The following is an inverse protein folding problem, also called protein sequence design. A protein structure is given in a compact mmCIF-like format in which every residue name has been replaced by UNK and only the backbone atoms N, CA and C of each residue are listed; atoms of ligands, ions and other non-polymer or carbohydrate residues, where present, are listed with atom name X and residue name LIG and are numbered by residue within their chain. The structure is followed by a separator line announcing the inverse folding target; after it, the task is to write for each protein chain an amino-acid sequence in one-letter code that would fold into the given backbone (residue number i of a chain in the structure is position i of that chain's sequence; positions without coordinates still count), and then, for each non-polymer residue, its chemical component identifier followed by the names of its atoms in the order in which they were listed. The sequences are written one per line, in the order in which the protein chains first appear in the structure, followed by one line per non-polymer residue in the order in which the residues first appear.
data_IF_312023457082
#
_entry.id   IF_312023457082
#
_cell.length_a   1.000
_cell.length_b   1.000
_cell.length_c   1.000
_cell.angle_alpha   90.00
_cell.angle_beta   90.00
_cell.angle_gamma   90.00
#
_symmetry.space_group_name_H-M   'P 1'
#
loop_
_entity.id
_entity.type
_entity.pdbx_description
1 polymer ?
#
# COMPACT_ATOMS: atom_id res chain seq x y z
N UNK A 1 -4.29 -15.72 5.92
CA UNK A 1 -3.80 -15.02 4.71
C UNK A 1 -5.23 -13.90 3.49
N UNK A 2 -4.47 -13.08 3.39
CA UNK A 2 -5.22 -12.21 2.34
C UNK A 2 -4.81 -11.97 1.48
N UNK A 3 -5.76 -12.47 0.59
CA UNK A 3 -5.52 -12.55 -1.16
C UNK A 3 -6.94 -11.56 -1.83
N UNK A 4 -7.55 -10.97 -1.88
CA UNK A 4 -8.22 -9.56 -1.85
C UNK A 4 -8.60 -8.94 -0.72
N UNK A 5 -9.38 -7.84 -0.90
CA UNK A 5 -9.67 -6.98 -0.38
C UNK A 5 -10.64 -6.09 -0.90
N UNK A 6 -11.69 -5.21 -0.32
CA UNK A 6 -12.49 -3.85 -0.80
C UNK A 6 -12.31 -2.81 -0.33
N UNK A 7 -12.39 -1.79 -0.92
CA UNK A 7 -12.35 -0.18 -0.29
C UNK A 7 -13.56 0.53 -1.11
N UNK A 8 -14.95 0.29 -0.05
CA UNK A 8 -15.80 1.40 -0.68
C UNK A 8 -16.38 2.57 0.07
N UNK A 9 -15.50 3.07 1.11
CA UNK A 9 -15.27 4.76 1.51
C UNK A 9 -14.83 5.32 0.59
N UNK A 10 -15.43 6.92 0.60
CA UNK A 10 -14.62 7.91 -0.42
C UNK A 10 -13.51 8.13 0.41
N UNK A 11 -12.94 9.05 -0.39
CA UNK A 11 -11.74 9.57 0.49
C UNK A 11 -11.97 10.91 1.19
N UNK A 12 -13.24 11.71 1.11
CA UNK A 12 -13.38 13.00 2.38
C UNK A 12 -13.56 11.92 3.56
N UNK A 13 -14.32 10.23 3.60
CA UNK A 13 -14.33 10.00 4.77
C UNK A 13 -13.07 9.37 5.22
N UNK A 14 -12.35 8.59 4.60
CA UNK A 14 -11.00 8.18 4.71
C UNK A 14 -9.91 9.29 5.32
N UNK A 15 -10.04 10.48 5.09
CA UNK A 15 -9.52 11.38 5.19
C UNK A 15 -9.65 12.62 6.55
N UNK A 16 -11.00 12.07 6.87
CA UNK A 16 -11.74 12.96 7.96
C UNK A 16 -11.01 11.31 9.56
N UNK A 17 -11.15 10.36 8.61
CA UNK A 17 -10.80 9.39 9.95
C UNK A 17 -9.65 9.16 10.05
N UNK A 18 -8.57 9.19 9.30
CA UNK A 18 -7.17 9.00 9.27
C UNK A 18 -6.32 10.29 9.31
N UNK A 19 -6.99 11.50 9.03
CA UNK A 19 -6.24 12.43 9.30
C UNK A 19 -4.65 12.59 8.13
N UNK A 20 -4.88 12.15 6.79
CA UNK A 20 -3.82 12.24 6.12
C UNK A 20 -3.75 13.15 4.73
N UNK A 21 -2.64 13.96 4.79
CA UNK A 21 -2.93 14.68 3.05
C UNK A 21 -2.83 14.03 2.24
N UNK A 22 -3.31 14.09 1.32
CA UNK A 22 -3.40 13.60 -0.24
C UNK A 22 -2.74 14.37 -0.93
N UNK A 23 -1.48 13.95 -1.49
CA UNK A 23 -0.55 14.10 -2.69
C UNK A 23 -1.04 13.76 -4.13
N UNK A 24 -2.98 13.65 -4.18
CA UNK A 24 -3.19 13.13 -5.45
C UNK A 24 -3.51 14.37 -6.16
N UNK A 25 -2.18 14.79 -6.31
CA UNK A 25 -2.66 15.46 -7.88
C UNK A 25 -2.71 15.43 -8.91
N UNK A 26 -3.60 16.09 -9.94
CA UNK A 26 -4.39 14.92 -11.00
C UNK A 26 -2.82 14.43 -12.17
N UNK A 27 -1.47 14.67 -11.53
CA UNK A 27 -0.97 14.12 -12.74
C UNK A 27 -0.17 13.19 -12.39
N UNK A 28 -0.66 12.09 -11.68
CA UNK A 28 0.15 10.91 -11.29
C UNK A 28 -1.26 9.73 -11.99
N UNK A 29 -1.30 9.67 -13.44
CA UNK A 29 -1.81 8.67 -14.16
C UNK A 29 -1.54 7.67 -13.91
N UNK A 30 -1.62 6.70 -12.89
CA UNK A 30 -1.46 5.67 -13.27
C UNK A 30 -2.38 4.87 -14.41
N UNK A 31 -1.99 4.28 -15.48
CA UNK A 31 -2.36 3.98 -16.58
C UNK A 31 -3.87 3.52 -16.45
N UNK A 32 -4.37 3.76 -15.56
CA UNK A 32 -6.20 3.31 -15.61
C UNK A 32 -6.92 4.29 -15.01
N UNK A 33 -6.58 5.34 -15.23
CA UNK A 33 -7.58 6.30 -14.76
C UNK A 33 -7.62 6.60 -13.11
N UNK A 34 -8.26 7.50 -12.74
CA UNK A 34 -8.79 8.10 -11.38
C UNK A 34 -9.05 7.38 -10.47
N UNK A 35 -9.01 5.93 -9.90
CA UNK A 35 -9.21 4.85 -8.71
C UNK A 35 -10.12 5.78 -7.45
N UNK A 36 -10.63 7.07 -7.47
CA UNK A 36 -11.03 7.04 -6.37
C UNK A 36 -12.83 6.94 -6.07
N UNK A 37 -12.95 6.08 -6.64
CA UNK A 37 -14.35 5.29 -6.54
C UNK A 37 -14.24 4.30 -5.75
N UNK A 38 -15.16 3.32 -5.55
CA UNK A 38 -15.32 2.43 -4.74
C UNK A 38 -14.91 1.28 -5.28
N UNK A 39 -14.10 0.52 -4.81
CA UNK A 39 -13.23 -1.20 -5.19
C UNK A 39 -13.51 -2.49 -4.33
N UNK A 40 -14.18 -3.18 -5.47
CA UNK A 40 -14.89 -4.25 -4.37
C UNK A 40 -13.84 -5.70 -4.66
N UNK A 41 -12.95 -5.28 -5.12
CA UNK A 41 -12.21 -6.71 -5.68
C UNK A 41 -10.30 -6.33 -6.05
N UNK A 42 -9.90 -5.58 -5.21
CA UNK A 42 -8.52 -5.50 -4.69
C UNK A 42 -7.79 -6.56 -5.00
N UNK A 43 -7.13 -6.85 -5.60
CA UNK A 43 -5.65 -8.10 -5.94
C UNK A 43 -4.42 -7.49 -5.34
N UNK A 44 -3.56 -8.59 -5.63
CA UNK A 44 -2.38 -8.10 -5.58
C UNK A 44 -1.68 -7.64 -6.87
N UNK A 45 -0.34 -6.74 -6.59
CA UNK A 45 0.24 -5.74 -8.36
C UNK A 45 -0.43 -4.67 -7.95
N UNK A 46 -2.11 -4.73 -7.95
CA UNK A 46 -2.97 -3.53 -8.05
C UNK A 46 -2.12 -1.95 -7.16
N UNK A 47 -2.39 -0.90 -7.69
CA UNK A 47 -2.19 0.27 -6.70
C UNK A 47 -3.13 0.00 -5.25
N UNK A 48 -2.98 0.34 -4.51
CA UNK A 48 -3.83 0.54 -2.94
C UNK A 48 -2.90 1.72 -1.97
N UNK A 49 -4.48 2.11 -1.82
CA UNK A 49 -4.61 3.24 -1.01
C UNK A 49 -3.66 2.98 0.91
N UNK A 50 -2.86 3.74 0.68
CA UNK A 50 -1.82 3.90 2.08
C UNK A 50 -1.75 5.13 2.55
N UNK A 51 -1.70 4.96 3.68
CA UNK A 51 -0.99 5.80 4.97
C UNK A 51 0.28 5.95 5.45
N UNK A 52 1.32 6.42 4.88
CA UNK A 52 3.13 6.73 5.55
C UNK A 52 2.85 7.65 6.92
N UNK A 53 3.78 7.43 7.80
CA UNK A 53 3.77 8.51 8.49
C UNK A 53 6.18 8.93 8.90
N UNK A 54 5.69 9.24 7.66
CA UNK A 54 7.49 9.22 7.48
C UNK A 54 7.87 11.36 8.00
N UNK A 55 7.00 11.51 9.08
CA UNK A 55 7.13 12.91 9.86
C UNK A 55 5.55 13.68 9.47
N UNK A 56 4.80 13.20 8.51
CA UNK A 56 3.28 13.81 8.06
C UNK A 56 3.01 12.16 8.10
N UNK A 57 1.71 12.31 8.18
CA UNK A 57 0.39 11.66 7.37
C UNK A 57 0.97 11.69 5.92
N UNK A 58 0.55 11.21 4.75
CA UNK A 58 0.91 10.71 3.86
C UNK A 58 -0.16 10.21 2.89
N UNK A 59 -1.44 10.39 2.35
CA UNK A 59 -1.98 9.20 1.50
C UNK A 59 -1.27 9.15 0.51
N UNK A 60 -0.99 7.97 -0.04
CA UNK A 60 0.07 7.56 -1.24
C UNK A 60 -1.02 6.61 -2.02
N UNK A 61 -0.57 5.76 -3.44
CA UNK A 61 -1.19 4.91 -4.18
C UNK A 61 0.48 4.17 -3.75
N UNK A 62 0.27 2.39 -3.62
CA UNK A 62 1.41 1.63 -3.34
C UNK A 62 1.27 0.71 -3.96
N UNK A 63 1.92 0.08 -4.87
CA UNK A 63 1.84 -1.42 -5.37
C UNK A 63 1.36 -2.15 -3.91
N UNK A 64 0.64 -3.35 -4.03
CA UNK A 64 0.31 -4.34 -3.25
C UNK A 64 1.84 -5.83 -3.27
N UNK A 65 2.15 -5.75 -2.85
CA UNK A 65 3.29 -6.63 -3.17
C UNK A 65 4.40 -6.11 -2.40
N UNK A 66 5.24 -6.78 -1.77
CA UNK A 66 7.19 -5.95 -0.99
C UNK A 66 8.09 -6.32 -2.05
N UNK A 67 8.84 -5.09 -2.69
CA UNK A 67 9.89 -5.96 -3.35
C UNK A 67 10.97 -5.18 -2.33
N UNK A 68 11.92 -6.39 -1.82
CA UNK A 68 13.09 -6.35 -1.30
C UNK A 68 14.44 -5.72 -2.01
N UNK A 69 15.16 -4.65 -1.26
CA UNK A 69 15.90 -3.53 -2.06
C UNK A 69 16.91 -4.16 -2.90
N UNK A 70 17.14 -5.43 -2.78
CA UNK A 70 17.77 -6.84 -2.82
C UNK A 70 17.72 -7.17 -4.47
N UNK A 71 16.51 -7.16 -4.31
CA UNK A 71 15.39 -7.44 -6.30
C UNK A 71 15.66 -7.00 -6.97
N UNK A 72 16.49 -8.17 -8.35
CA UNK A 72 16.40 -7.38 -9.37
C UNK A 72 15.10 -6.80 -10.53
N UNK A 73 14.17 -7.80 -10.04
CA UNK A 73 13.18 -7.71 -10.70
C UNK A 73 11.66 -7.33 -9.89
N UNK A 74 10.64 -6.59 -10.27
CA UNK A 74 9.69 -6.29 -9.16
C UNK A 74 8.65 -7.29 -9.45
N UNK A 75 9.03 -8.27 -10.13
CA UNK A 75 7.28 -9.60 -10.00
C UNK A 75 7.84 -10.66 -9.00
N UNK A 76 8.96 -9.89 -8.29
CA UNK A 76 8.81 -10.88 -6.72
C UNK A 76 7.71 -10.34 -5.96
N UNK A 77 7.50 -8.97 -6.04
CA UNK A 77 6.62 -8.35 -5.19
C UNK A 77 4.65 -9.12 -5.46
N UNK A 78 4.76 -9.84 -6.63
CA UNK A 78 3.75 -10.49 -7.02
C UNK A 78 3.42 -11.86 -5.80
N UNK A 79 4.66 -12.79 -5.03
CA UNK A 79 4.72 -13.54 -3.76
C UNK A 79 4.53 -13.20 -3.18
N UNK A 80 5.07 -11.82 -2.50
CA UNK A 80 5.15 -11.01 -1.07
C UNK A 80 4.01 -10.40 -0.95
N UNK A 81 3.49 -10.97 -0.76
CA UNK A 81 1.50 -10.53 -0.53
C UNK A 81 1.69 -10.47 1.10
N UNK A 82 1.71 -11.28 1.66
CA UNK A 82 1.31 -11.47 2.87
C UNK A 82 3.11 -11.50 3.70
N UNK A 83 3.02 -11.44 5.53
CA UNK A 83 4.09 -11.71 5.89
C UNK A 83 3.78 -12.34 6.89
N UNK A 84 4.54 -12.78 7.69
CA UNK A 84 4.07 -13.89 9.12
C UNK A 84 4.23 -13.15 9.91
N UNK A 85 3.24 -12.55 11.13
CA UNK A 85 3.57 -11.06 11.94
C UNK A 85 4.68 -11.79 13.04
N UNK A 86 4.25 -13.13 13.23
CA UNK A 86 5.67 -13.02 14.04
C UNK A 86 7.14 -13.24 13.92
N UNK A 87 7.28 -13.54 12.88
CA UNK A 87 8.84 -13.57 12.02
C UNK A 87 8.93 -12.33 10.99
N UNK A 88 7.69 -11.19 10.63
CA UNK A 88 8.34 -10.27 9.60
C UNK A 88 9.71 -9.11 10.40
N UNK A 89 9.62 -8.99 11.61
CA UNK A 89 11.06 -8.32 11.76
C UNK A 89 12.18 -9.09 12.34
N UNK A 90 12.30 -10.46 11.65
CA UNK A 90 13.86 -10.90 11.48
C UNK A 90 14.17 -11.47 10.44
N UNK A 91 12.74 -11.74 9.42
CA UNK A 91 12.97 -12.16 7.68
C UNK A 91 13.58 -10.84 7.16
N UNK A 92 15.04 -11.59 6.32
CA UNK A 92 15.37 -10.53 5.71
C UNK A 92 14.47 -9.85 4.31
N UNK A 93 13.69 -10.25 3.94
CA UNK A 93 12.67 -9.78 2.83
C UNK A 93 12.17 -8.40 3.59
N UNK A 94 11.73 -8.58 5.05
CA UNK A 94 10.72 -7.75 5.68
C UNK A 94 10.81 -6.78 6.62
N UNK A 95 12.42 -7.14 7.26
CA UNK A 95 13.12 -6.77 8.02
C UNK A 95 13.02 -5.17 8.06
N UNK A 96 13.91 -4.41 6.96
CA UNK A 96 13.74 -3.29 6.85
C UNK A 96 12.34 -2.47 6.72
N UNK A 97 11.25 -2.92 5.94
CA UNK A 97 10.44 -2.31 5.56
C UNK A 97 9.69 -2.21 7.16
N UNK A 98 9.61 -3.56 7.83
CA UNK A 98 9.34 -3.68 9.62
C UNK A 98 9.52 -2.44 10.26
N UNK A 99 11.18 -2.53 10.17
CA UNK A 99 11.39 -1.64 11.13
C UNK A 99 11.07 0.38 10.37
N UNK A 100 11.50 0.76 9.17
CA UNK A 100 11.40 1.72 8.94
C UNK A 100 10.15 2.33 8.13
N UNK A 101 9.14 1.42 7.70
CA UNK A 101 9.01 2.07 6.35
C UNK A 101 7.34 0.98 6.42
N UNK A 102 6.70 1.17 7.88
CA UNK A 102 5.29 0.70 7.96
C UNK A 102 4.75 1.96 7.15
N UNK A 103 2.98 1.09 7.17
CA UNK A 103 2.24 1.69 6.65
C UNK A 103 0.84 1.48 6.73
N UNK A 104 -0.25 2.12 6.78
CA UNK A 104 -1.85 1.50 6.87
C UNK A 104 -2.07 1.47 5.54
N UNK A 105 -2.63 0.07 5.36
CA UNK A 105 -3.51 0.01 4.09
C UNK A 105 -4.71 0.05 4.35
N UNK A 106 -5.72 1.34 3.49
CA UNK A 106 -7.15 1.76 3.89
C UNK A 106 -8.15 1.02 2.87
#
# INVERSE_FOLDING_TARGET
MCGRFTLTSNLDELQGRFGFLSEFTDSHSFDHGPWLGPRYNIAPTQPVLTVTNDGQRRGQLMRWGLVPFWAKDLKIGARMINAVGETASAKPAFRAAFKKRRCLVL
#
